data_IF_577782535604
#
_entry.id   IF_577782535604
#
_cell.length_a   1.000
_cell.length_b   1.000
_cell.length_c   1.000
_cell.angle_alpha   90.00
_cell.angle_beta   90.00
_cell.angle_gamma   90.00
#
_symmetry.space_group_name_H-M   'P 1'
#
loop_
_entity.id
_entity.type
_entity.pdbx_description
1 polymer ?
#
# COMPACT_ATOMS: atom_id res chain seq x y z
N UNK A 1 12.96 0.71 50.93
CA UNK A 1 12.57 0.70 50.08
C UNK A 1 13.15 -0.14 49.01
N UNK A 2 13.93 -1.34 49.80
CA UNK A 2 14.25 -2.03 49.05
C UNK A 2 13.81 -3.48 48.35
N UNK A 3 12.39 -3.60 49.44
CA UNK A 3 11.12 -4.39 48.91
C UNK A 3 10.45 -4.67 48.08
N UNK A 4 10.45 -3.10 47.59
CA UNK A 4 9.40 -3.20 46.87
C UNK A 4 9.69 -3.46 45.24
N UNK A 5 10.63 -2.85 45.08
CA UNK A 5 11.28 -3.28 43.58
C UNK A 5 12.12 -4.59 43.53
N UNK A 6 11.80 -5.02 44.47
CA UNK A 6 12.61 -6.67 44.49
C UNK A 6 10.85 -7.57 43.79
N UNK A 7 9.81 -7.35 44.58
CA UNK A 7 8.67 -7.81 44.14
C UNK A 7 7.92 -7.49 42.61
N UNK A 8 8.28 -6.38 42.01
CA UNK A 8 7.97 -5.71 40.76
C UNK A 8 8.45 -6.39 40.05
N UNK A 9 10.14 -7.16 40.26
CA UNK A 9 10.97 -7.35 38.78
C UNK A 9 10.47 -8.93 38.95
N UNK A 10 10.00 -9.67 40.13
CA UNK A 10 9.28 -11.24 40.07
C UNK A 10 8.22 -11.33 39.56
N UNK A 11 7.31 -10.06 40.14
CA UNK A 11 5.78 -10.02 39.08
C UNK A 11 5.88 -10.14 37.75
N UNK A 12 6.75 -8.89 37.38
CA UNK A 12 7.07 -8.69 35.65
C UNK A 12 7.62 -10.30 34.73
N UNK A 13 8.49 -10.40 35.42
CA UNK A 13 9.46 -11.73 35.20
C UNK A 13 8.15 -12.70 34.64
N UNK A 14 7.39 -12.83 35.93
CA UNK A 14 6.05 -14.09 35.73
C UNK A 14 5.31 -13.45 34.65
N UNK A 15 4.77 -12.14 35.02
CA UNK A 15 3.94 -11.80 33.43
C UNK A 15 4.75 -11.69 31.76
N UNK A 16 5.91 -11.33 31.94
CA UNK A 16 6.78 -11.11 30.64
C UNK A 16 6.71 -13.34 29.97
N UNK A 17 7.43 -14.34 31.32
CA UNK A 17 7.11 -15.19 30.89
C UNK A 17 5.88 -16.02 30.24
N UNK A 18 4.55 -15.00 30.86
CA UNK A 18 3.43 -15.41 30.56
C UNK A 18 2.87 -15.14 29.20
N UNK A 19 2.96 -14.04 29.07
CA UNK A 19 3.16 -13.22 27.72
C UNK A 19 3.86 -14.11 26.90
N UNK A 20 5.50 -14.50 26.82
CA UNK A 20 5.89 -14.85 26.09
C UNK A 20 5.62 -16.60 25.42
N UNK A 21 4.60 -17.18 26.38
CA UNK A 21 4.17 -18.54 26.80
C UNK A 21 2.75 -18.00 25.93
N UNK A 22 1.99 -17.66 26.36
CA UNK A 22 0.60 -17.64 25.46
C UNK A 22 0.53 -16.29 24.53
N UNK A 23 1.48 -15.75 23.76
CA UNK A 23 1.54 -14.81 22.68
C UNK A 23 1.41 -15.22 21.35
N UNK A 24 0.56 -15.14 20.97
CA UNK A 24 0.29 -15.70 18.73
C UNK A 24 1.70 -15.10 18.15
N UNK A 25 2.77 -14.50 18.93
CA UNK A 25 3.62 -14.49 17.86
C UNK A 25 4.60 -15.69 17.95
N UNK A 26 4.34 -16.13 16.49
CA UNK A 26 5.65 -17.29 15.87
C UNK A 26 6.74 -16.93 16.56
N UNK A 27 7.81 -17.42 17.59
CA UNK A 27 9.31 -17.22 17.49
C UNK A 27 9.83 -16.94 18.79
N UNK A 28 8.78 -16.61 19.78
CA UNK A 28 9.17 -16.29 21.51
C UNK A 28 9.24 -17.58 21.98
N UNK A 29 8.91 -18.72 21.52
CA UNK A 29 8.74 -19.74 22.19
C UNK A 29 9.84 -20.21 22.25
N UNK A 30 11.35 -21.05 21.79
CA UNK A 30 12.36 -20.49 21.88
C UNK A 30 13.48 -19.71 22.75
N UNK A 31 12.98 -18.81 22.96
CA UNK A 31 13.61 -17.92 24.49
C UNK A 31 13.49 -18.47 25.40
N UNK A 32 12.00 -19.40 25.46
CA UNK A 32 11.51 -20.30 26.38
C UNK A 32 12.31 -21.42 27.23
N UNK A 33 12.44 -22.24 26.19
CA UNK A 33 13.07 -23.45 25.80
C UNK A 33 14.71 -23.14 26.66
N UNK A 34 15.33 -24.23 27.70
CA UNK A 34 15.95 -23.97 28.06
C UNK A 34 16.98 -24.62 27.25
N UNK A 35 17.79 -24.07 26.22
CA UNK A 35 19.03 -24.01 25.35
C UNK A 35 20.15 -24.32 25.88
N UNK A 36 21.24 -25.71 25.81
CA UNK A 36 22.41 -25.40 26.51
C UNK A 36 23.57 -24.70 25.95
N UNK A 37 23.16 -23.93 25.11
CA UNK A 37 23.95 -22.71 23.74
C UNK A 37 23.76 -21.07 24.79
N UNK A 38 24.58 -20.71 25.30
CA UNK A 38 24.43 -19.57 25.79
C UNK A 38 23.98 -18.19 25.21
N UNK A 39 25.15 -18.51 23.42
CA UNK A 39 24.65 -17.74 22.34
C UNK A 39 23.59 -17.50 21.57
N UNK A 40 22.76 -18.82 21.73
CA UNK A 40 21.58 -19.36 20.91
C UNK A 40 20.78 -18.26 21.00
N UNK A 41 20.31 -17.61 22.70
CA UNK A 41 19.57 -17.01 22.58
C UNK A 41 19.48 -15.50 22.29
N UNK A 42 20.88 -15.11 22.42
CA UNK A 42 20.95 -14.18 21.72
C UNK A 42 20.92 -13.78 20.26
N UNK A 43 21.86 -14.78 19.67
CA UNK A 43 21.37 -14.91 18.22
C UNK A 43 20.06 -14.55 17.65
N UNK A 44 18.98 -15.57 18.61
CA UNK A 44 17.98 -15.37 17.89
C UNK A 44 16.42 -14.52 18.36
N UNK A 45 16.89 -13.78 19.37
CA UNK A 45 16.90 -12.34 19.66
C UNK A 45 16.86 -11.35 18.51
N UNK A 46 18.48 -11.43 17.95
CA UNK A 46 19.06 -10.55 16.98
C UNK A 46 18.07 -10.90 15.74
N UNK A 47 18.05 -12.24 15.34
CA UNK A 47 17.33 -12.54 14.12
C UNK A 47 15.95 -12.22 14.33
N UNK A 48 15.10 -12.37 15.55
CA UNK A 48 13.68 -11.39 15.32
C UNK A 48 14.02 -9.88 15.57
N UNK A 49 14.49 -9.26 16.20
CA UNK A 49 14.76 -8.05 15.50
C UNK A 49 15.04 -7.20 14.40
N UNK A 50 15.83 -8.28 13.78
CA UNK A 50 16.02 -8.08 12.46
C UNK A 50 14.85 -8.38 11.48
N UNK A 51 14.25 -9.52 12.25
CA UNK A 51 12.88 -9.67 10.79
C UNK A 51 11.95 -8.52 11.54
N UNK A 52 11.75 -8.15 12.66
CA UNK A 52 11.03 -7.01 12.76
C UNK A 52 10.77 -5.89 11.94
N UNK A 53 12.54 -5.55 12.02
CA UNK A 53 12.53 -4.41 11.31
C UNK A 53 12.70 -4.37 9.69
N UNK A 54 12.59 -4.96 9.22
CA UNK A 54 13.10 -5.97 7.72
C UNK A 54 11.35 -5.46 7.34
N UNK A 55 10.46 -6.03 8.55
CA UNK A 55 9.25 -6.02 7.84
C UNK A 55 8.17 -4.73 7.95
N UNK A 56 9.10 -3.89 8.94
CA UNK A 56 8.77 -2.24 9.14
C UNK A 56 9.02 -1.67 7.94
N UNK A 57 10.25 -1.52 7.41
CA UNK A 57 11.14 -1.44 6.13
C UNK A 57 9.81 -1.37 4.71
N UNK A 58 9.25 -2.83 4.98
CA UNK A 58 8.50 -3.49 3.58
C UNK A 58 7.02 -3.11 3.51
N UNK A 59 6.61 -3.01 5.00
CA UNK A 59 5.05 -2.27 5.17
C UNK A 59 5.36 -0.62 4.78
N UNK A 60 6.27 0.16 5.20
CA UNK A 60 6.43 1.37 5.04
C UNK A 60 6.45 1.25 3.63
N UNK A 61 7.00 0.96 2.70
CA UNK A 61 7.40 0.79 1.26
C UNK A 61 6.21 0.90 0.80
N UNK A 62 5.24 -0.06 1.40
CA UNK A 62 3.89 -0.65 0.21
C UNK A 62 2.85 0.29 0.83
N UNK A 63 3.39 1.04 1.80
CA UNK A 63 2.19 2.04 2.47
C UNK A 63 2.79 3.37 1.75
N UNK A 64 3.33 3.58 1.17
CA UNK A 64 3.95 4.75 0.46
C UNK A 64 3.20 4.66 -1.15
N UNK A 65 3.71 3.33 -1.54
CA UNK A 65 2.92 3.06 -2.84
C UNK A 65 1.81 2.61 -3.24
N UNK A 66 1.00 2.58 -2.12
CA UNK A 66 -0.31 2.53 -2.04
C UNK A 66 -1.14 3.72 -2.11
N UNK A 67 -0.07 4.94 -1.10
CA UNK A 67 -0.77 6.27 -1.17
C UNK A 67 -0.67 7.25 -2.24
N UNK A 68 0.31 6.76 -3.17
CA UNK A 68 0.71 7.21 -4.76
C UNK A 68 -0.53 6.72 -5.14
N UNK A 69 -1.12 5.75 -5.28
CA UNK A 69 -2.48 4.94 -5.49
C UNK A 69 -2.36 5.14 -7.09
N UNK A 70 -1.23 4.61 -7.82
CA UNK A 70 -1.04 4.01 -9.45
C UNK A 70 -2.44 3.51 -9.92
N UNK A 71 -2.77 4.56 -10.91
CA UNK A 71 -4.28 3.99 -10.83
C UNK A 71 -4.17 2.60 -11.93
N UNK A 72 -4.13 1.98 -11.45
CA UNK A 72 -4.35 0.38 -12.86
C UNK A 72 -5.66 0.84 -13.25
N UNK A 73 -5.57 1.25 -14.81
CA UNK A 73 -6.84 1.29 -15.62
C UNK A 73 -6.78 0.40 -16.65
N UNK A 74 -7.67 -0.84 -16.42
CA UNK A 74 -8.40 -1.92 -16.71
C UNK A 74 -9.38 -1.54 -17.43
N UNK A 75 -8.62 -1.66 -19.43
CA UNK A 75 -9.20 -1.61 -19.93
C UNK A 75 -9.84 -2.76 -20.35
N UNK A 76 -11.19 -3.07 -20.08
CA UNK A 76 -12.04 -4.19 -20.01
C UNK A 76 -13.07 -3.31 -21.77
N UNK A 77 -13.13 -4.36 -22.78
CA UNK A 77 -14.19 -3.62 -23.80
C UNK A 77 -15.79 -4.33 -23.25
N UNK A 78 -16.23 -3.03 -22.43
CA UNK A 78 -17.83 -3.11 -22.44
C UNK A 78 -18.52 -3.65 -23.20
N UNK A 79 -18.84 -5.09 -23.66
CA UNK A 79 -19.81 -5.28 -24.06
C UNK A 79 -20.95 -4.98 -24.12
N UNK A 80 -21.50 -3.67 -24.51
CA UNK A 80 -22.81 -3.70 -25.04
C UNK A 80 -22.78 -3.65 -26.44
N UNK A 81 -24.15 -3.76 -26.15
CA UNK A 81 -25.16 -4.13 -27.90
C UNK A 81 -24.78 -2.83 -28.13
N UNK A 82 -24.65 -3.29 -29.98
CA UNK A 82 -24.61 -2.12 -30.52
C UNK A 82 -25.71 -1.14 -30.78
N UNK A 83 -26.89 -1.61 -30.53
CA UNK A 83 -28.22 -1.11 -30.71
C UNK A 83 -28.11 0.18 -29.22
N UNK A 84 -27.54 0.07 -28.18
CA UNK A 84 -27.69 1.28 -26.74
C UNK A 84 -25.94 1.87 -26.95
N UNK A 85 -25.30 2.20 -27.74
CA UNK A 85 -24.12 3.05 -27.80
C UNK A 85 -24.89 4.84 -28.32
N UNK A 86 -24.68 5.38 -27.54
CA UNK A 86 -25.09 6.76 -28.26
C UNK A 86 -24.53 7.03 -29.18
N UNK A 87 -24.88 7.61 -30.53
CA UNK A 87 -24.55 8.04 -32.37
C UNK A 87 -23.73 9.49 -31.44
N UNK A 88 -22.37 9.88 -32.05
CA UNK A 88 -21.60 10.11 -31.18
C UNK A 88 -21.72 11.80 -32.00
N UNK A 89 -21.13 12.55 -31.78
CA UNK A 89 -21.72 14.13 -32.05
C UNK A 89 -20.39 14.25 -33.47
N UNK A 90 -20.99 14.31 -34.69
CA UNK A 90 -20.39 14.08 -35.37
C UNK A 90 -20.56 15.74 -36.24
N UNK A 91 -19.41 16.44 -36.25
CA UNK A 91 -18.85 17.67 -36.34
C UNK A 91 -18.50 17.32 -37.84
N UNK A 92 -19.26 18.29 -38.87
CA UNK A 92 -18.66 17.83 -40.71
C UNK A 92 -18.34 19.05 -40.68
N UNK A 93 -17.26 19.72 -41.67
CA UNK A 93 -16.33 21.10 -41.62
C UNK A 93 -15.94 20.99 -43.30
N UNK A 94 -16.56 21.86 -43.56
CA UNK A 94 -16.17 22.16 -45.10
C UNK A 94 -14.47 22.55 -45.25
N UNK A 95 -13.63 21.83 -46.21
CA UNK A 95 -12.56 22.41 -45.89
C UNK A 95 -11.76 23.49 -46.52
N UNK A 96 -13.08 24.46 -47.33
CA UNK A 96 -13.07 25.80 -47.61
C UNK A 96 -13.45 26.86 -46.25
N UNK A 97 -12.66 27.67 -45.79
CA UNK A 97 -13.17 28.40 -44.98
C UNK A 97 -13.72 29.62 -45.33
N UNK A 98 -13.56 29.54 -46.60
CA UNK A 98 -14.25 30.97 -47.53
C UNK A 98 -15.32 30.54 -48.70
N UNK A 99 -16.45 31.28 -48.34
CA UNK A 99 -17.09 30.94 -49.84
C UNK A 99 -16.86 32.11 -50.72
N UNK A 100 -17.08 31.44 -51.91
CA UNK A 100 -16.57 32.61 -52.86
C UNK A 100 -17.72 33.61 -52.66
N UNK A 101 -19.04 32.97 -52.95
CA UNK A 101 -20.55 33.80 -52.76
C UNK A 101 -20.44 34.82 -51.72
N UNK A 102 -19.74 35.03 -50.91
CA UNK A 102 -19.41 35.89 -49.62
C UNK A 102 -18.45 36.59 -49.95
N UNK A 103 -17.46 36.16 -50.87
CA UNK A 103 -16.35 37.34 -51.15
C UNK A 103 -16.52 38.22 -52.46
N UNK A 104 -17.85 37.53 -53.10
CA UNK A 104 -18.24 38.82 -54.38
C UNK A 104 -19.17 39.79 -53.67
N UNK A 105 -20.06 39.41 -52.50
CA UNK A 105 -21.09 40.27 -51.76
C UNK A 105 -20.55 41.20 -50.92
N UNK A 106 -19.06 41.04 -50.74
CA UNK A 106 -18.57 42.15 -49.98
C UNK A 106 -17.77 42.96 -50.76
N UNK A 107 -16.84 42.51 -52.15
CA UNK A 107 -16.76 42.91 -53.01
C UNK A 107 -17.41 44.28 -53.78
N UNK A 108 -18.66 43.67 -53.60
CA UNK A 108 -19.68 44.51 -54.58
C UNK A 108 -20.29 45.98 -53.57
N UNK A 109 -19.88 45.43 -52.10
CA UNK A 109 -20.39 46.74 -51.55
C UNK A 109 -19.56 47.51 -51.01
N UNK A 110 -18.32 47.54 -51.12
CA UNK A 110 -17.15 48.43 -51.13
C UNK A 110 -17.33 48.80 -52.93
#
# INVERSE_FOLDING_TARGET
MAQLSEVDDFSYRRLFREFLRHSYINGLQPLLLHTPVQYAKAFWLAFLAVVVVWTHIVIVNLTIEYIDQPTEIHMAPNLVHVSNSPFPAVGVCRSNMISKRLMQGYASKM
#
